data_IF_760487060221
#
_entry.id   IF_760487060221
#
_cell.length_a   1.000
_cell.length_b   1.000
_cell.length_c   1.000
_cell.angle_alpha   90.00
_cell.angle_beta   90.00
_cell.angle_gamma   90.00
#
_symmetry.space_group_name_H-M   'P 1'
#
loop_
_entity.id
_entity.type
_entity.pdbx_description
1 polymer ?
#
# COMPACT_ATOMS: atom_id res chain seq x y z
N UNK A 1 8.47 -19.91 0.85
CA UNK A 1 9.21 -19.52 -0.48
C UNK A 1 8.94 -17.93 -0.40
N UNK A 2 9.73 -17.20 -0.67
CA UNK A 2 9.60 -15.63 -0.74
C UNK A 2 8.56 -15.22 -1.71
N UNK A 3 7.51 -14.58 -1.01
CA UNK A 3 6.67 -13.97 -1.73
C UNK A 3 6.90 -13.13 -2.85
N UNK A 4 6.75 -13.44 -4.13
CA UNK A 4 7.55 -12.41 -5.26
C UNK A 4 6.55 -12.14 -5.74
N UNK A 5 5.35 -10.87 -5.63
CA UNK A 5 4.30 -10.51 -6.25
C UNK A 5 4.78 -9.38 -7.51
N UNK A 6 4.65 -9.05 -8.56
CA UNK A 6 4.74 -7.72 -9.42
C UNK A 6 3.58 -7.27 -9.42
N UNK A 7 2.76 -6.21 -8.96
CA UNK A 7 1.69 -5.84 -9.22
C UNK A 7 0.90 -5.49 -10.58
N UNK A 8 0.05 -6.19 -10.99
CA UNK A 8 -0.71 -5.59 -12.39
C UNK A 8 -0.92 -3.91 -13.05
N UNK A 9 -0.36 -3.30 -13.53
CA UNK A 9 -0.46 -2.10 -14.27
C UNK A 9 0.20 -1.07 -12.72
N UNK A 10 1.04 -1.28 -12.38
CA UNK A 10 1.41 -0.32 -11.46
C UNK A 10 1.99 1.05 -11.55
N UNK A 11 2.27 1.07 -13.03
CA UNK A 11 2.29 2.88 -13.54
C UNK A 11 1.25 3.28 -13.22
N UNK A 12 0.55 2.80 -14.19
CA UNK A 12 -0.65 3.16 -14.76
C UNK A 12 -2.02 3.62 -13.74
N UNK A 13 -2.48 2.30 -12.77
CA UNK A 13 -2.90 2.84 -11.44
C UNK A 13 -2.20 4.03 -10.91
N UNK A 14 -1.21 4.37 -10.34
CA UNK A 14 -0.62 4.97 -9.74
C UNK A 14 -0.88 6.10 -10.44
N UNK A 15 -0.58 6.63 -12.06
CA UNK A 15 -0.76 8.21 -12.55
C UNK A 15 -2.47 8.33 -12.19
N UNK A 16 -2.95 7.15 -12.65
CA UNK A 16 -4.38 7.70 -12.46
C UNK A 16 -5.10 8.39 -11.16
N UNK A 17 -4.40 7.32 -10.24
CA UNK A 17 -4.90 8.00 -8.81
C UNK A 17 -4.45 9.24 -8.24
N UNK A 18 -2.88 9.38 -9.08
CA UNK A 18 -2.45 10.80 -8.92
C UNK A 18 -1.92 11.28 -7.39
N UNK A 19 -1.46 10.53 -6.52
CA UNK A 19 -1.45 10.30 -5.24
C UNK A 19 -1.03 11.92 -4.37
N UNK A 20 -1.92 12.35 -3.59
CA UNK A 20 -1.58 13.91 -3.61
C UNK A 20 -1.09 13.82 -1.80
N UNK A 21 0.31 14.68 -1.41
CA UNK A 21 0.44 15.09 0.08
C UNK A 21 -1.26 15.03 0.95
N UNK A 22 -0.93 14.60 2.18
CA UNK A 22 -1.83 14.19 2.77
C UNK A 22 -3.26 13.90 2.89
N UNK A 23 -3.58 12.99 1.63
CA UNK A 23 -4.98 12.50 1.37
C UNK A 23 -4.79 11.28 2.05
N UNK A 24 -6.13 10.70 2.34
CA UNK A 24 -6.70 9.39 2.72
C UNK A 24 -6.62 8.39 1.47
N UNK A 25 -5.93 7.39 1.44
CA UNK A 25 -6.07 6.33 0.16
C UNK A 25 -6.98 4.92 0.89
N UNK A 26 -7.64 4.36 -0.17
CA UNK A 26 -7.66 2.94 0.08
C UNK A 26 -7.63 1.76 -0.67
N UNK A 27 -6.58 1.07 0.09
CA UNK A 27 -6.45 -0.37 -0.63
C UNK A 27 -7.42 -1.36 -0.79
N UNK A 28 -8.24 -1.67 -1.04
CA UNK A 28 -9.22 -2.59 -1.41
C UNK A 28 -9.15 -4.07 -1.07
N UNK A 29 -8.10 -4.21 -2.00
CA UNK A 29 -7.45 -5.31 -2.55
C UNK A 29 -5.73 -5.74 -1.69
N UNK A 30 -5.19 -5.06 -0.63
CA UNK A 30 -3.85 -4.89 -0.15
C UNK A 30 -3.12 -6.06 -0.67
N UNK A 31 -3.49 -7.26 -0.52
CA UNK A 31 -2.93 -8.57 -1.03
C UNK A 31 -1.27 -8.29 -0.45
N UNK A 32 -0.22 -8.66 -1.57
CA UNK A 32 1.48 -8.65 -0.67
C UNK A 32 1.64 -7.04 -0.83
N UNK A 33 0.37 -5.92 -0.42
CA UNK A 33 1.25 -4.62 -0.79
C UNK A 33 1.99 -3.79 -1.63
N UNK A 34 1.87 -4.16 -3.16
CA UNK A 34 2.85 -4.16 -4.24
C UNK A 34 2.24 -2.53 -4.31
N UNK A 35 0.97 -2.26 -4.83
CA UNK A 35 0.73 -1.07 -5.46
C UNK A 35 0.76 0.16 -4.03
N UNK A 36 0.17 -0.41 -2.90
CA UNK A 36 0.64 0.18 -1.75
C UNK A 36 1.97 0.92 -1.48
N UNK A 37 2.23 -0.07 -1.42
CA UNK A 37 4.11 0.41 -1.49
C UNK A 37 4.40 1.26 -2.02
N UNK A 38 3.93 1.48 -3.24
CA UNK A 38 4.25 2.62 -4.62
C UNK A 38 4.04 3.83 -3.65
N UNK A 39 2.71 3.62 -3.52
CA UNK A 39 1.63 5.03 -2.98
C UNK A 39 2.27 5.64 -1.42
N UNK A 40 3.42 4.69 -1.07
CA UNK A 40 3.64 5.13 0.33
C UNK A 40 5.02 5.58 0.37
N UNK A 41 5.90 5.16 -0.42
CA UNK A 41 7.15 5.45 -1.31
C UNK A 41 7.08 7.28 -1.93
N UNK A 42 5.71 7.37 -2.91
CA UNK A 42 5.65 8.86 -3.14
C UNK A 42 5.52 9.50 -2.22
N UNK A 43 4.84 9.22 -0.82
CA UNK A 43 4.09 10.19 0.04
C UNK A 43 5.02 10.30 1.18
N UNK A 44 6.52 9.56 1.05
CA UNK A 44 7.45 9.78 2.18
C UNK A 44 8.39 10.87 1.97
N UNK A 45 8.51 11.80 0.49
CA UNK A 45 9.46 12.76 0.01
C UNK A 45 8.56 13.92 0.72
N UNK A 46 7.35 13.84 1.27
CA UNK A 46 6.44 14.84 1.28
C UNK A 46 6.23 15.44 2.69
N UNK A 47 5.98 16.51 2.22
CA UNK A 47 5.64 17.89 4.22
C UNK A 47 4.55 17.15 4.99
N UNK A 48 3.36 16.45 3.91
CA UNK A 48 2.03 15.71 4.61
C UNK A 48 2.21 14.54 4.26
N UNK A 49 2.75 13.87 5.31
CA UNK A 49 2.39 12.00 4.68
C UNK A 49 0.91 11.51 4.64
N UNK A 50 0.55 11.18 3.69
CA UNK A 50 -1.08 10.63 3.29
C UNK A 50 -1.09 9.50 3.96
N UNK A 51 -2.30 9.12 4.72
CA UNK A 51 -2.41 7.88 5.56
C UNK A 51 -3.49 6.58 4.20
N UNK A 52 -3.34 5.39 4.37
CA UNK A 52 -3.69 4.34 4.00
C UNK A 52 -3.95 3.50 4.93
N UNK A 53 -5.46 2.97 4.16
CA UNK A 53 -5.72 1.73 4.98
C UNK A 53 -6.21 0.52 3.68
N UNK A 54 -5.40 -0.25 4.07
CA UNK A 54 -5.28 -1.98 3.35
C UNK A 54 -6.07 -2.57 4.34
N UNK A 55 -7.30 -3.13 3.12
CA UNK A 55 -7.95 -4.17 3.38
C UNK A 55 -7.54 -5.88 2.86
N UNK A 56 -7.65 -6.36 3.15
CA UNK A 56 -7.65 -8.00 2.91
C UNK A 56 -8.27 -8.93 3.81
N UNK A 57 -8.93 -9.81 3.07
CA UNK A 57 -8.94 -11.20 4.36
C UNK A 57 -8.48 -11.99 4.13
N UNK A 58 -7.22 -11.99 3.36
CA UNK A 58 -6.17 -13.40 3.64
C UNK A 58 -5.39 -13.21 4.86
N UNK A 59 -5.12 -13.23 5.93
CA UNK A 59 -4.13 -13.24 6.80
C UNK A 59 -2.81 -13.25 6.63
N UNK A 60 -2.59 -14.41 5.45
CA UNK A 60 -1.15 -14.72 5.01
C UNK A 60 -1.09 -13.35 4.19
N UNK A 61 -1.59 -13.22 3.58
CA UNK A 61 -1.65 -11.79 2.63
C UNK A 61 -0.99 -10.25 3.06
N UNK A 62 -2.30 -10.05 4.88
CA UNK A 62 -1.69 -9.03 5.44
C UNK A 62 -0.64 -9.08 5.93
N UNK A 63 -0.03 -10.43 6.54
CA UNK A 63 1.30 -10.77 7.13
C UNK A 63 2.37 -10.48 6.13
N UNK A 64 2.28 -10.93 4.82
CA UNK A 64 3.20 -10.40 3.51
C UNK A 64 3.14 -9.10 3.25
N UNK A 65 2.36 -8.07 3.20
CA UNK A 65 2.23 -6.63 3.48
C UNK A 65 2.66 -6.15 4.77
N UNK A 66 2.44 -6.56 6.01
CA UNK A 66 3.24 -5.58 6.82
C UNK A 66 4.56 -6.15 7.09
N UNK A 67 5.09 -7.61 6.63
CA UNK A 67 6.48 -7.31 6.46
C UNK A 67 7.37 -6.51 5.29
N UNK A 68 6.55 -6.05 4.06
CA UNK A 68 7.04 -5.84 2.66
C UNK A 68 7.19 -4.22 3.35
N UNK A 69 6.18 -3.67 4.28
CA UNK A 69 5.73 -2.13 4.02
C UNK A 69 6.45 -2.21 5.67
N UNK A 70 7.08 -2.48 6.40
CA UNK A 70 7.39 -2.45 7.75
C UNK A 70 8.13 -1.29 8.21
N UNK A 71 8.85 -0.34 7.00
CA UNK A 71 9.50 0.62 7.46
C UNK A 71 8.72 1.95 7.36
N UNK A 72 6.88 1.65 6.83
CA UNK A 72 6.10 2.88 6.91
C UNK A 72 5.33 2.64 8.07
N UNK A 73 5.18 3.96 8.47
CA UNK A 73 4.25 4.37 9.74
C UNK A 73 2.83 4.81 9.25
N UNK A 74 2.39 4.99 8.05
CA UNK A 74 1.50 5.85 8.00
C UNK A 74 0.16 4.96 7.17
N UNK A 75 0.35 3.73 7.44
CA UNK A 75 -0.51 2.76 6.85
C UNK A 75 -1.23 1.56 7.93
N UNK A 76 -2.56 1.63 7.89
CA UNK A 76 -3.60 0.69 8.79
C UNK A 76 -4.09 -0.78 8.23
N UNK A 77 -3.93 -1.75 8.70
CA UNK A 77 -4.11 -2.78 7.90
C UNK A 77 -5.24 -3.46 8.40
N UNK A 78 -6.62 -4.10 8.07
CA UNK A 78 -8.00 -4.19 8.12
C UNK A 78 -8.33 -5.32 7.22
N UNK A 79 -9.03 -6.44 8.46
CA UNK A 79 -9.44 -7.76 7.95
C UNK A 79 -10.43 -7.93 8.58
N UNK A 80 -11.32 -7.59 6.77
CA UNK A 80 -12.69 -7.46 7.35
C UNK A 80 -13.03 -7.58 5.90
#
# INVERSE_FOLDING_TARGET
MVFKHIPVLLNEVTEYLNPQPGKIYIDCTLGGAGHTEALLQKSQTQISKSKIYGFDLDKEALQAAKDKVSRFDNIEYIQD
#
